data_IF_612457421977
#
_entry.id   IF_612457421977
#
_cell.length_a   1.000
_cell.length_b   1.000
_cell.length_c   1.000
_cell.angle_alpha   90.00
_cell.angle_beta   90.00
_cell.angle_gamma   90.00
#
_symmetry.space_group_name_H-M   'P 1'
#
loop_
_entity.id
_entity.type
_entity.pdbx_description
1 polymer ?
#
# COMPACT_ATOMS: atom_id res chain seq x y z
N UNK A 1 -17.72 33.54 34.26
CA UNK A 1 -17.79 32.42 33.29
C UNK A 1 -16.48 31.92 32.84
N UNK A 2 -15.73 30.60 33.52
CA UNK A 2 -14.16 30.31 33.20
C UNK A 2 -14.89 29.30 32.28
N UNK A 3 -13.96 29.20 31.24
CA UNK A 3 -14.10 28.06 30.02
C UNK A 3 -13.50 27.14 30.18
N UNK A 4 -13.65 25.95 30.82
CA UNK A 4 -12.40 24.71 30.86
C UNK A 4 -11.85 24.26 29.65
N UNK A 5 -13.19 24.30 28.67
CA UNK A 5 -12.38 24.05 26.96
C UNK A 5 -11.46 25.08 26.41
N UNK A 6 -10.00 24.62 26.48
CA UNK A 6 -9.24 25.61 26.08
C UNK A 6 -7.98 24.77 25.34
N UNK A 7 -7.61 25.34 24.24
CA UNK A 7 -6.18 24.17 23.12
C UNK A 7 -5.41 24.15 24.10
N UNK A 8 -4.68 22.94 23.51
CA UNK A 8 -3.11 22.47 24.09
C UNK A 8 -2.41 23.21 22.80
N UNK A 9 -1.50 24.51 23.73
CA UNK A 9 -0.26 24.83 23.03
C UNK A 9 0.72 23.98 22.69
N UNK A 10 1.33 23.26 23.98
CA UNK A 10 2.21 22.00 23.88
C UNK A 10 2.17 21.04 24.39
N UNK A 11 2.73 20.05 23.71
CA UNK A 11 2.46 18.50 23.96
C UNK A 11 2.96 18.26 24.69
N UNK A 12 2.29 17.21 25.60
CA UNK A 12 2.82 15.98 27.22
C UNK A 12 4.43 15.75 26.26
N UNK A 13 5.72 16.14 27.17
CA UNK A 13 6.65 15.84 27.14
C UNK A 13 6.95 14.46 28.03
N UNK A 14 7.19 13.28 27.28
CA UNK A 14 7.65 12.23 28.13
C UNK A 14 8.84 12.66 29.57
N UNK A 15 8.59 11.99 30.63
CA UNK A 15 9.54 12.95 31.80
C UNK A 15 9.13 11.91 32.49
N UNK A 16 10.22 11.34 33.90
CA UNK A 16 10.87 10.45 34.66
C UNK A 16 9.89 10.35 35.78
N UNK A 17 8.87 10.47 35.52
CA UNK A 17 7.49 10.51 36.43
C UNK A 17 6.18 9.47 35.77
N UNK A 18 6.37 8.78 34.25
CA UNK A 18 5.08 7.92 34.26
C UNK A 18 6.36 7.09 33.83
N UNK A 19 5.56 5.32 33.76
CA UNK A 19 6.15 4.12 33.35
C UNK A 19 6.02 4.14 31.81
N UNK A 20 6.94 4.51 31.23
CA UNK A 20 7.37 4.54 29.77
C UNK A 20 9.01 5.08 29.42
N UNK A 21 9.20 4.47 28.73
CA UNK A 21 10.48 4.75 28.18
C UNK A 21 11.85 3.81 29.18
N UNK A 22 12.86 4.36 28.73
CA UNK A 22 14.27 3.90 29.52
C UNK A 22 14.26 3.84 30.81
N UNK A 23 13.53 4.09 31.79
CA UNK A 23 13.05 4.44 33.21
C UNK A 23 11.80 3.63 33.62
N UNK A 24 12.31 2.58 34.89
CA UNK A 24 10.93 2.01 35.14
C UNK A 24 11.26 2.50 36.61
N UNK A 25 10.15 3.69 36.64
CA UNK A 25 9.52 4.50 37.78
C UNK A 25 9.39 3.66 39.06
N UNK A 26 8.80 2.77 38.91
CA UNK A 26 8.49 1.75 39.98
C UNK A 26 8.04 0.39 38.82
N UNK A 27 8.46 -0.70 39.65
CA UNK A 27 8.23 -2.36 39.23
C UNK A 27 6.83 -2.19 39.76
N UNK A 28 5.58 -1.92 39.26
CA UNK A 28 4.42 -2.14 38.99
C UNK A 28 3.48 -3.33 38.35
N UNK A 29 2.88 -3.95 39.25
CA UNK A 29 2.31 -5.53 39.09
C UNK A 29 1.07 -4.98 37.96
N UNK A 30 0.29 -4.06 37.31
CA UNK A 30 -0.37 -3.71 36.37
C UNK A 30 -0.03 -4.04 34.78
N UNK A 31 -0.51 -5.72 34.87
CA UNK A 31 -0.26 -6.27 33.13
C UNK A 31 -1.45 -5.39 32.36
N UNK A 32 -1.58 -5.44 30.82
CA UNK A 32 -2.80 -4.69 29.79
C UNK A 32 -2.17 -5.97 29.25
N UNK A 33 -3.63 -6.13 28.75
CA UNK A 33 -3.85 -7.86 27.90
C UNK A 33 -2.73 -7.92 26.76
N UNK A 34 -2.73 -6.82 26.01
CA UNK A 34 -1.92 -6.25 25.11
C UNK A 34 -0.31 -6.72 25.30
N UNK A 35 0.12 -6.71 26.99
CA UNK A 35 1.53 -6.66 27.23
C UNK A 35 1.42 -8.55 27.44
N UNK A 36 1.08 -9.08 26.86
CA UNK A 36 0.55 -10.34 26.69
C UNK A 36 1.42 -10.82 25.83
N UNK A 37 2.93 -11.94 26.31
CA UNK A 37 3.70 -12.72 25.49
C UNK A 37 2.94 -13.06 23.90
N UNK A 38 2.62 -12.75 22.58
CA UNK A 38 1.93 -13.08 21.89
C UNK A 38 2.92 -13.45 20.36
N UNK A 39 3.97 -12.73 20.44
CA UNK A 39 4.65 -13.12 18.91
C UNK A 39 6.40 -13.35 19.32
N UNK A 40 6.49 -14.28 20.27
CA UNK A 40 7.73 -14.95 20.86
C UNK A 40 9.18 -15.04 20.04
N UNK A 41 8.95 -14.92 18.95
CA UNK A 41 9.62 -15.31 17.35
C UNK A 41 10.17 -14.26 16.60
N UNK A 42 11.21 -14.16 15.90
CA UNK A 42 11.05 -12.63 14.94
C UNK A 42 11.30 -13.53 13.84
N UNK A 43 10.81 -13.37 12.52
CA UNK A 43 11.13 -13.53 11.34
C UNK A 43 11.97 -13.40 10.47
N UNK A 44 13.05 -14.05 10.23
CA UNK A 44 14.09 -13.48 9.44
C UNK A 44 13.71 -13.22 7.52
N UNK A 45 14.47 -12.64 6.91
CA UNK A 45 14.06 -12.49 5.19
C UNK A 45 15.03 -14.24 4.70
N UNK A 46 14.61 -14.95 4.20
CA UNK A 46 15.55 -15.93 3.84
C UNK A 46 15.84 -15.26 2.56
N UNK A 47 16.65 -16.22 1.58
CA UNK A 47 17.15 -16.13 0.41
C UNK A 47 15.93 -15.73 -0.74
N UNK A 48 16.22 -14.98 -1.83
CA UNK A 48 15.23 -14.48 -2.82
C UNK A 48 14.35 -13.69 -1.79
N UNK A 49 14.41 -12.92 -0.35
CA UNK A 49 13.35 -12.22 0.09
C UNK A 49 14.35 -10.83 0.06
N UNK A 50 14.86 -10.53 -0.33
CA UNK A 50 16.13 -9.53 -0.03
C UNK A 50 16.87 -9.49 1.22
N UNK A 51 17.47 -10.32 1.33
CA UNK A 51 18.48 -10.82 2.53
C UNK A 51 19.43 -9.67 2.62
N UNK A 52 20.14 -9.17 3.26
CA UNK A 52 21.30 -8.48 3.31
C UNK A 52 22.32 -8.09 1.98
N UNK A 53 22.73 -9.57 2.60
CA UNK A 53 24.03 -10.56 1.38
C UNK A 53 23.22 -10.42 0.31
N UNK A 54 21.99 -10.27 -0.33
CA UNK A 54 21.78 -10.29 -1.53
C UNK A 54 21.16 -9.22 -2.33
N UNK A 55 21.68 -7.64 -1.46
CA UNK A 55 21.27 -6.47 -1.65
C UNK A 55 22.37 -5.77 -2.86
N UNK A 56 22.14 -5.64 -3.75
CA UNK A 56 23.08 -5.26 -4.81
C UNK A 56 23.29 -4.17 -4.65
N UNK A 57 24.29 -3.32 -5.14
CA UNK A 57 24.74 -1.99 -5.00
C UNK A 57 24.39 -1.01 -5.35
N UNK A 58 24.49 0.25 -4.64
CA UNK A 58 23.37 1.34 -4.99
C UNK A 58 23.03 1.66 -6.75
N UNK A 59 24.68 1.20 -7.44
CA UNK A 59 24.36 1.51 -9.02
C UNK A 59 23.75 0.34 -9.84
N UNK A 60 23.68 -0.80 -8.87
CA UNK A 60 23.13 -1.81 -9.50
C UNK A 60 21.34 -1.98 -9.49
N UNK A 61 20.91 -1.28 -8.50
CA UNK A 61 19.59 -0.78 -7.74
C UNK A 61 19.27 0.34 -8.73
N UNK A 62 19.92 1.17 -9.19
CA UNK A 62 19.15 2.09 -10.20
C UNK A 62 19.19 1.76 -11.33
N UNK A 63 20.32 0.98 -12.23
CA UNK A 63 20.31 0.30 -13.44
C UNK A 63 18.98 -0.51 -13.36
N UNK A 64 19.01 -1.42 -12.55
CA UNK A 64 17.40 -2.36 -12.69
C UNK A 64 15.87 -1.53 -12.37
N UNK A 65 15.87 -0.19 -11.60
CA UNK A 65 14.67 0.55 -11.72
C UNK A 65 14.61 1.42 -13.25
N UNK A 66 16.11 1.97 -13.72
CA UNK A 66 15.59 2.23 -15.01
C UNK A 66 14.86 1.31 -15.79
N UNK A 67 15.34 0.12 -16.14
CA UNK A 67 15.07 -1.18 -16.76
C UNK A 67 13.87 -0.91 -16.30
N UNK A 68 13.11 -1.09 -15.34
CA UNK A 68 11.57 -1.96 -15.24
C UNK A 68 11.41 -0.72 -15.65
N UNK A 69 11.59 0.97 -14.87
CA UNK A 69 10.29 1.92 -15.57
C UNK A 69 10.34 2.19 -16.78
N UNK A 70 11.12 1.76 -18.18
CA UNK A 70 11.38 1.81 -19.79
C UNK A 70 10.73 0.63 -19.48
N UNK A 71 10.33 -0.42 -19.40
CA UNK A 71 9.56 -1.75 -19.35
C UNK A 71 8.13 -1.58 -19.22
N UNK A 72 8.19 -0.93 -18.38
CA UNK A 72 6.61 -0.37 -17.47
C UNK A 72 6.04 0.62 -18.94
N UNK A 73 6.78 1.45 -19.44
CA UNK A 73 6.32 2.63 -19.83
C UNK A 73 5.99 1.99 -21.12
N UNK A 74 6.90 0.92 -21.46
CA UNK A 74 6.74 0.41 -23.06
C UNK A 74 5.60 -0.70 -22.84
N UNK A 75 5.11 -1.02 -21.66
CA UNK A 75 3.61 -1.81 -21.87
C UNK A 75 3.00 -0.80 -21.73
N UNK A 76 2.68 0.34 -21.17
CA UNK A 76 1.53 1.42 -21.15
C UNK A 76 1.43 2.11 -22.20
N UNK A 77 3.27 2.22 -23.09
CA UNK A 77 2.77 2.74 -24.81
C UNK A 77 1.91 1.77 -25.64
N UNK A 78 1.86 0.39 -25.24
CA UNK A 78 1.77 -0.58 -26.51
C UNK A 78 2.30 -1.04 -27.18
N UNK A 79 3.88 -0.57 -26.71
CA UNK A 79 4.95 -0.75 -27.76
C UNK A 79 5.33 -2.57 -27.42
N UNK A 80 5.31 -3.18 -26.57
CA UNK A 80 5.42 -4.55 -26.60
C UNK A 80 4.26 -5.77 -27.05
N UNK A 81 4.87 -6.31 -28.12
CA UNK A 81 4.07 -7.24 -28.78
C UNK A 81 3.35 -8.12 -27.84
N UNK A 82 2.19 -8.35 -27.40
CA UNK A 82 1.16 -9.64 -27.05
C UNK A 82 1.82 -10.89 -27.26
N UNK A 83 3.29 -11.80 -26.34
CA UNK A 83 3.50 -12.48 -26.14
C UNK A 83 2.05 -13.36 -26.48
N UNK A 84 1.51 -13.96 -26.83
CA UNK A 84 0.25 -14.71 -27.57
C UNK A 84 -0.07 -15.32 -26.05
N UNK A 85 -1.49 -15.02 -25.55
CA UNK A 85 -2.46 -15.40 -24.57
C UNK A 85 -1.86 -17.37 -24.37
N UNK A 86 -1.80 -18.01 -23.48
CA UNK A 86 -1.71 -19.27 -23.07
C UNK A 86 -3.27 -19.42 -24.06
N UNK A 87 -3.59 -20.81 -25.15
CA UNK A 87 -4.34 -21.14 -25.56
C UNK A 87 -5.15 -21.52 -24.93
N UNK A 88 -6.77 -21.39 -24.70
CA UNK A 88 -7.85 -21.79 -23.97
C UNK A 88 -7.75 -23.30 -24.05
N UNK A 89 -7.17 -24.22 -24.09
CA UNK A 89 -7.13 -25.48 -24.24
C UNK A 89 -5.85 -25.83 -23.07
N UNK A 90 -5.60 -25.24 -22.12
CA UNK A 90 -4.83 -25.30 -21.12
C UNK A 90 -5.00 -25.14 -19.94
N UNK A 91 -6.84 -24.87 -19.81
CA UNK A 91 -7.32 -24.01 -18.52
C UNK A 91 -8.00 -25.58 -17.99
N UNK A 92 -7.43 -25.38 -16.59
CA UNK A 92 -7.88 -26.93 -15.94
C UNK A 92 -9.19 -26.13 -15.22
N UNK A 93 -10.07 -25.13 -15.50
CA UNK A 93 -11.70 -24.99 -15.03
C UNK A 93 -12.20 -24.48 -16.18
N UNK A 94 -12.75 -25.38 -16.82
CA UNK A 94 -13.42 -24.62 -18.41
C UNK A 94 -14.51 -24.22 -18.33
N UNK A 95 -15.58 -24.30 -17.04
CA UNK A 95 -16.67 -23.70 -16.60
C UNK A 95 -16.56 -22.18 -16.55
N UNK A 96 -15.39 -21.80 -16.04
CA UNK A 96 -15.47 -20.56 -15.76
C UNK A 96 -14.80 -19.48 -16.81
N UNK A 97 -14.83 -19.95 -17.85
CA UNK A 97 -14.04 -19.43 -18.97
C UNK A 97 -14.99 -17.97 -19.97
N UNK A 98 -16.50 -18.45 -19.36
CA UNK A 98 -17.58 -17.89 -19.98
C UNK A 98 -18.13 -16.89 -19.37
N UNK A 99 -17.82 -16.30 -18.49
CA UNK A 99 -18.12 -15.22 -17.56
C UNK A 99 -17.32 -13.83 -18.66
N UNK A 100 -17.88 -13.27 -19.11
CA UNK A 100 -18.07 -12.09 -20.46
C UNK A 100 -16.99 -11.02 -19.66
N UNK A 101 -16.33 -10.83 -19.55
CA UNK A 101 -15.99 -9.48 -19.41
C UNK A 101 -15.91 -8.57 -20.45
N UNK A 102 -16.33 -7.08 -20.48
CA UNK A 102 -16.80 -6.49 -21.28
C UNK A 102 -15.48 -6.16 -22.13
N UNK A 103 -15.64 -6.43 -23.40
CA UNK A 103 -14.28 -6.09 -24.58
C UNK A 103 -14.02 -4.84 -24.02
N UNK A 104 -12.66 -4.00 -23.87
CA UNK A 104 -12.63 -2.65 -24.24
C UNK A 104 -13.19 -1.70 -24.91
N UNK A 105 -13.66 -2.34 -26.19
CA UNK A 105 -14.63 -1.28 -27.02
C UNK A 105 -15.97 -1.21 -26.63
N UNK A 106 -16.70 -1.85 -25.71
CA UNK A 106 -17.51 -1.36 -24.89
C UNK A 106 -17.51 -1.02 -23.69
N UNK A 107 -16.49 -1.11 -22.95
CA UNK A 107 -16.07 -0.12 -21.86
C UNK A 107 -15.98 1.43 -22.16
N UNK A 108 -15.04 1.66 -23.55
CA UNK A 108 -14.93 3.25 -24.18
C UNK A 108 -16.18 3.67 -24.18
N UNK A 109 -17.20 3.05 -24.50
CA UNK A 109 -18.99 3.60 -24.71
C UNK A 109 -19.41 4.07 -23.09
N UNK A 110 -19.19 3.58 -22.57
CA UNK A 110 -19.68 4.04 -21.01
C UNK A 110 -19.34 5.50 -20.37
N UNK A 111 -18.03 5.68 -21.02
CA UNK A 111 -17.75 7.03 -20.33
C UNK A 111 -17.84 8.19 -21.21
N UNK A 112 -18.93 8.43 -22.35
CA UNK A 112 -19.06 9.37 -23.28
C UNK A 112 -20.43 9.91 -22.80
N UNK A 113 -21.16 9.43 -22.15
CA UNK A 113 -22.30 9.94 -21.51
C UNK A 113 -22.98 10.58 -20.56
N UNK A 114 -21.77 12.02 -20.03
CA UNK A 114 -21.24 12.04 -18.49
C UNK A 114 -21.34 13.93 -18.66
N UNK A 115 -21.57 14.50 -19.59
CA UNK A 115 -21.50 15.85 -19.22
C UNK A 115 -23.01 16.38 -19.82
N UNK A 116 -23.37 17.34 -18.79
CA UNK A 116 -24.82 17.55 -18.97
C UNK A 116 -25.54 18.70 -17.78
N UNK A 117 -25.22 18.73 -17.12
CA UNK A 117 -25.20 20.43 -15.79
C UNK A 117 -25.10 20.99 -15.46
N UNK A 118 -24.69 22.34 -16.22
CA UNK A 118 -24.57 23.72 -15.73
C UNK A 118 -24.26 24.02 -14.35
N UNK A 119 -23.47 25.11 -14.58
CA UNK A 119 -23.22 26.11 -14.14
C UNK A 119 -24.60 26.58 -13.12
N UNK A 120 -24.31 27.22 -11.83
CA UNK A 120 -24.83 28.16 -10.94
C UNK A 120 -23.87 28.84 -10.11
N UNK A 121 -23.08 29.83 -10.30
CA UNK A 121 -22.61 30.50 -9.38
C UNK A 121 -23.86 31.09 -8.01
N UNK A 122 -23.69 31.08 -6.46
CA UNK A 122 -24.34 31.83 -6.24
C UNK A 122 -23.05 31.54 -4.85
N UNK A 123 -23.51 33.53 -4.88
CA UNK A 123 -23.09 34.17 -3.82
C UNK A 123 -24.13 34.17 -2.44
N UNK A 124 -23.52 33.69 -1.23
CA UNK A 124 -24.24 34.50 0.08
C UNK A 124 -22.73 34.48 1.24
#
# INVERSE_FOLDING_TARGET
MTTAHRPTWNAAIASNSNPGGNMMVAQTTKINNRDAATFKKMKFRQAGQGLLEERASRTDMTEELERRERAAKDEREGKVKEKKKPSLEDNPFPEDADEDMPSEEEKEKEDEDGDGLRMRTAQV
#
